data_IF_186025857188
#
_entry.id   IF_186025857188
#
_cell.length_a   1.000
_cell.length_b   1.000
_cell.length_c   1.000
_cell.angle_alpha   90.00
_cell.angle_beta   90.00
_cell.angle_gamma   90.00
#
_symmetry.space_group_name_H-M   'P 1'
#
loop_
_entity.id
_entity.type
_entity.pdbx_description
1 polymer ?
#
# COMPACT_ATOMS: atom_id res chain seq x y z
N UNK A 1 -23.62 -1.89 -1.34
CA UNK A 1 -22.54 -3.10 -1.71
C UNK A 1 -23.84 -4.20 -1.69
N UNK A 2 -23.70 -5.27 -1.98
CA UNK A 2 -24.90 -6.14 -1.38
C UNK A 2 -23.82 -6.95 -0.84
N UNK A 3 -22.45 -6.96 -0.39
CA UNK A 3 -21.69 -7.89 0.73
C UNK A 3 -21.11 -7.38 1.69
N UNK A 4 -21.12 -5.70 1.56
CA UNK A 4 -21.36 -5.65 2.80
C UNK A 4 -21.79 -3.99 3.48
N UNK A 5 -22.01 -3.36 4.21
CA UNK A 5 -22.35 -1.65 4.39
C UNK A 5 -22.25 -0.76 3.62
N UNK A 6 -21.13 -0.73 2.64
CA UNK A 6 -20.35 -0.11 2.20
C UNK A 6 -21.60 1.12 1.23
N UNK A 7 -22.07 2.09 1.06
CA UNK A 7 -22.37 2.48 -0.21
C UNK A 7 -21.57 3.76 -0.97
N UNK A 8 -22.18 3.86 -2.45
CA UNK A 8 -21.43 4.23 -3.04
C UNK A 8 -22.25 5.16 -4.51
N UNK A 9 -21.90 6.18 -4.76
CA UNK A 9 -22.84 7.26 -4.90
C UNK A 9 -22.63 6.88 -6.57
N UNK A 10 -21.55 6.90 -7.34
CA UNK A 10 -21.14 5.71 -8.59
C UNK A 10 -21.62 4.86 -8.90
N UNK A 11 -21.99 4.34 -9.86
CA UNK A 11 -21.68 2.80 -10.45
C UNK A 11 -20.58 2.23 -10.49
N UNK A 12 -19.77 2.96 -11.19
CA UNK A 12 -18.01 2.35 -11.14
C UNK A 12 -17.25 1.90 -10.15
N UNK A 13 -17.75 3.14 -8.74
CA UNK A 13 -17.10 2.47 -7.53
C UNK A 13 -17.58 1.14 -7.22
N UNK A 14 -18.80 1.14 -7.14
CA UNK A 14 -19.46 0.12 -6.94
C UNK A 14 -18.88 -1.22 -7.43
N UNK A 15 -19.04 -1.45 -8.63
CA UNK A 15 -18.23 -2.52 -9.22
C UNK A 15 -16.96 -2.60 -9.21
N UNK A 16 -16.19 -1.35 -9.24
CA UNK A 16 -14.92 -1.73 -8.80
C UNK A 16 -14.74 -2.10 -7.28
N UNK A 17 -15.63 -1.63 -6.19
CA UNK A 17 -15.07 -2.65 -5.12
C UNK A 17 -15.84 -3.61 -4.77
N UNK A 18 -16.97 -4.19 -5.77
CA UNK A 18 -17.03 -5.73 -5.95
C UNK A 18 -16.55 -6.19 -6.31
N UNK A 19 -14.84 -5.96 -6.97
CA UNK A 19 -13.97 -6.77 -7.35
C UNK A 19 -12.84 -7.39 -6.24
N UNK A 20 -13.22 -6.24 -4.69
CA UNK A 20 -12.37 -6.64 -3.91
C UNK A 20 -12.78 -7.78 -3.03
N UNK A 21 -14.36 -8.26 -2.96
CA UNK A 21 -14.96 -9.16 -2.77
C UNK A 21 -14.86 -10.38 -3.52
N UNK A 22 -14.60 -10.36 -4.11
CA UNK A 22 -14.06 -11.58 -5.51
C UNK A 22 -12.68 -12.22 -5.03
N UNK A 23 -12.62 -13.74 -5.07
CA UNK A 23 -10.93 -14.06 -5.00
C UNK A 23 -10.36 -14.25 -6.50
N UNK A 24 -11.00 -13.41 -7.31
CA UNK A 24 -10.76 -13.10 -8.61
C UNK A 24 -9.19 -12.00 -8.59
N UNK A 25 -8.26 -12.11 -8.55
CA UNK A 25 -6.93 -11.80 -8.73
C UNK A 25 -6.06 -11.41 -9.49
N UNK A 26 -6.57 -11.27 -11.40
CA UNK A 26 -5.83 -11.39 -12.57
C UNK A 26 -4.28 -10.37 -12.22
N UNK A 27 -4.15 -9.45 -11.47
CA UNK A 27 -2.95 -9.25 -11.93
C UNK A 27 -1.89 -9.28 -10.65
N UNK A 28 -0.90 -10.46 -10.99
CA UNK A 28 -0.44 -10.86 -10.79
C UNK A 28 1.23 -10.34 -10.77
N UNK A 29 1.77 -10.37 -9.86
CA UNK A 29 3.27 -9.72 -9.75
C UNK A 29 3.87 -10.71 -10.56
N UNK A 30 4.98 -10.38 -11.48
CA UNK A 30 5.93 -11.17 -12.03
C UNK A 30 7.11 -11.53 -11.23
N UNK A 31 7.55 -10.46 -10.69
CA UNK A 31 8.75 -10.65 -9.36
C UNK A 31 8.90 -11.75 -8.19
N UNK A 32 7.44 -11.66 -7.77
CA UNK A 32 7.00 -12.27 -6.69
C UNK A 32 5.72 -13.32 -6.16
N UNK A 33 4.69 -13.20 -7.36
CA UNK A 33 3.82 -14.03 -7.85
C UNK A 33 2.68 -13.59 -6.79
N UNK A 34 2.71 -12.46 -6.53
CA UNK A 34 1.44 -11.81 -5.92
C UNK A 34 0.29 -11.14 -6.21
N UNK A 35 -0.58 -12.05 -6.43
CA UNK A 35 -2.06 -11.20 -6.97
C UNK A 35 -2.80 -10.38 -6.40
N UNK A 36 -3.27 -9.28 -7.29
CA UNK A 36 -3.66 -8.28 -6.67
C UNK A 36 -5.46 -8.06 -7.48
N UNK A 37 -6.34 -6.92 -7.05
CA UNK A 37 -7.41 -7.04 -7.21
C UNK A 37 -7.45 -5.92 -8.82
N UNK A 38 -6.51 -4.77 -8.28
CA UNK A 38 -6.46 -4.24 -9.29
C UNK A 38 -5.30 -3.64 -10.10
N UNK A 39 -5.25 -3.27 -11.57
CA UNK A 39 -3.67 -3.02 -11.93
C UNK A 39 -2.99 -2.47 -11.06
N UNK A 40 -3.27 -1.22 -10.98
CA UNK A 40 -2.72 0.42 -10.34
C UNK A 40 -1.98 -0.54 -8.90
N UNK A 41 -2.79 -1.57 -8.21
CA UNK A 41 -2.03 -1.78 -7.62
C UNK A 41 -1.14 -3.35 -7.18
N UNK A 42 -0.65 -3.96 -8.21
CA UNK A 42 0.00 -4.54 -8.88
C UNK A 42 1.32 -3.66 -8.79
N UNK A 43 1.08 -2.86 -9.93
CA UNK A 43 2.09 -1.79 -10.59
C UNK A 43 3.14 -0.84 -9.48
N UNK A 44 2.15 -0.49 -8.38
CA UNK A 44 2.56 0.55 -7.00
C UNK A 44 3.49 -0.73 -6.48
N UNK A 45 3.11 -2.02 -6.15
CA UNK A 45 3.84 -2.92 -5.41
C UNK A 45 4.86 -3.55 -6.13
N UNK A 46 4.99 -3.55 -7.52
CA UNK A 46 5.92 -4.09 -8.37
C UNK A 46 7.39 -2.43 -8.27
N UNK A 47 7.02 -1.16 -7.90
CA UNK A 47 7.71 -0.27 -7.35
C UNK A 47 8.10 -0.47 -6.11
N UNK A 48 7.60 -1.36 -5.22
CA UNK A 48 8.22 -1.86 -3.91
C UNK A 48 9.54 -2.90 -4.50
N UNK A 49 9.53 -3.69 -4.97
CA UNK A 49 10.61 -4.35 -5.40
C UNK A 49 12.32 -3.70 -6.26
N UNK A 50 11.55 -2.62 -7.25
CA UNK A 50 12.82 -1.49 -7.71
C UNK A 50 12.79 -0.46 -6.55
N UNK A 51 11.85 -0.03 -5.52
CA UNK A 51 12.48 1.12 -4.81
C UNK A 51 13.60 0.58 -3.86
N UNK A 52 14.23 1.39 -4.19
CA UNK A 52 15.44 2.04 -3.36
C UNK A 52 15.06 2.79 -1.77
N UNK A 53 15.08 2.00 -0.38
CA UNK A 53 14.60 2.29 0.84
C UNK A 53 14.91 3.68 0.89
N UNK A 54 14.19 4.90 0.21
CA UNK A 54 14.61 6.26 0.60
C UNK A 54 14.19 7.04 1.96
N UNK A 55 13.12 6.16 2.28
CA UNK A 55 12.24 7.12 3.59
C UNK A 55 13.27 6.51 4.75
N UNK A 56 13.58 7.46 5.52
CA UNK A 56 14.11 7.08 6.85
C UNK A 56 13.71 7.69 7.96
N UNK A 57 13.61 6.73 8.89
CA UNK A 57 12.98 7.36 10.45
C UNK A 57 14.22 8.27 10.73
N UNK A 58 13.79 9.92 11.32
CA UNK A 58 14.55 10.11 11.26
C UNK A 58 13.36 10.80 12.99
N UNK A 59 13.84 10.59 13.73
CA UNK A 59 13.25 11.23 15.08
C UNK A 59 12.56 12.57 15.34
N UNK A 60 12.06 13.20 15.78
CA UNK A 60 11.57 14.54 16.11
C UNK A 60 12.62 15.06 16.70
N UNK A 61 13.73 15.72 16.36
CA UNK A 61 14.44 16.51 17.32
C UNK A 61 13.61 17.19 18.58
N UNK A 62 13.83 16.69 19.60
CA UNK A 62 13.25 18.12 20.82
C UNK A 62 14.13 17.44 22.25
N UNK A 63 15.07 18.53 22.23
CA UNK A 63 15.84 19.18 22.99
C UNK A 63 17.23 17.77 22.94
N UNK A 64 17.57 17.89 21.71
CA UNK A 64 19.18 17.29 21.60
C UNK A 64 19.76 15.67 21.53
N UNK A 65 18.59 15.16 21.74
CA UNK A 65 18.84 13.72 21.45
C UNK A 65 17.37 12.95 20.79
N UNK A 66 17.92 12.88 19.70
CA UNK A 66 17.73 11.98 18.21
C UNK A 66 17.05 10.45 18.56
N UNK A 67 16.10 10.27 18.85
CA UNK A 67 15.71 8.56 18.70
C UNK A 67 14.99 8.34 17.13
N UNK A 68 16.00 8.59 16.67
CA UNK A 68 16.00 7.82 15.44
C UNK A 68 16.25 6.54 15.02
N UNK A 69 15.51 5.53 14.90
CA UNK A 69 16.04 4.25 14.79
C UNK A 69 16.61 3.87 13.18
N UNK A 70 16.98 4.50 12.33
CA UNK A 70 17.67 4.66 11.50
C UNK A 70 17.08 3.48 9.93
N UNK A 71 15.83 3.15 10.60
CA UNK A 71 15.01 2.23 9.66
C UNK A 71 14.73 2.74 8.38
N UNK A 72 15.42 2.55 7.07
CA UNK A 72 15.09 2.42 5.57
C UNK A 72 13.42 1.62 5.21
N UNK A 73 12.68 2.20 4.68
CA UNK A 73 11.16 1.86 3.98
C UNK A 73 11.40 2.41 2.24
N UNK A 74 10.72 1.57 1.81
CA UNK A 74 10.42 1.89 0.62
C UNK A 74 9.08 2.52 0.34
N UNK A 75 8.78 3.46 1.21
CA UNK A 75 7.59 3.88 1.51
C UNK A 75 7.44 4.78 2.42
N UNK A 76 6.75 6.02 1.98
CA UNK A 76 6.03 6.60 3.33
C UNK A 76 5.10 6.14 4.23
N UNK A 77 3.75 5.57 3.66
CA UNK A 77 2.97 4.87 4.29
C UNK A 77 3.57 3.74 5.37
N UNK A 78 4.59 3.06 5.28
CA UNK A 78 5.26 2.41 5.49
C UNK A 78 6.20 2.73 7.50
N UNK A 79 7.08 3.88 6.45
CA UNK A 79 7.38 4.92 7.80
C UNK A 79 6.55 5.32 8.99
N UNK A 80 5.49 5.78 8.24
CA UNK A 80 3.96 6.22 9.11
C UNK A 80 3.49 5.37 9.94
N UNK A 81 3.75 3.99 9.96
CA UNK A 81 2.90 2.64 10.36
C UNK A 81 3.83 2.66 11.68
N UNK A 82 5.42 3.03 11.40
CA UNK A 82 6.53 2.48 12.72
C UNK A 82 6.34 3.42 13.37
N UNK A 83 6.02 4.85 13.40
CA UNK A 83 5.84 6.00 14.18
C UNK A 83 4.77 5.12 14.99
#
# INVERSE_FOLDING_TARGET
CTLCPKRFIRSHNLRSHLRAHGDERPYVCIICGKAFAYQYERKRHEGLHTAEKQFVCEGETKEGESWGCGRRFARVNALGRHF
#
